data_IF_491742334481
#
_entry.id   IF_491742334481
#
_cell.length_a   1.000
_cell.length_b   1.000
_cell.length_c   1.000
_cell.angle_alpha   90.00
_cell.angle_beta   90.00
_cell.angle_gamma   90.00
#
_symmetry.space_group_name_H-M   'P 1'
#
loop_
_entity.id
_entity.type
_entity.pdbx_description
1 polymer ?
#
# COMPACT_ATOMS: atom_id res chain seq x y z
N UNK A 1 40.95 -41.10 -13.33
CA UNK A 1 40.86 -39.52 -13.71
C UNK A 1 39.28 -39.93 -13.34
N UNK A 2 38.62 -39.21 -12.11
CA UNK A 2 37.30 -39.58 -11.65
C UNK A 2 37.16 -37.66 -11.16
N UNK A 3 35.93 -37.12 -11.89
CA UNK A 3 35.89 -36.18 -11.51
C UNK A 3 34.81 -35.80 -10.23
N UNK A 4 35.40 -35.19 -9.48
CA UNK A 4 34.88 -34.76 -8.09
C UNK A 4 34.13 -33.35 -8.26
N UNK A 5 32.56 -33.43 -8.34
CA UNK A 5 31.11 -32.31 -8.33
C UNK A 5 31.53 -32.05 -7.01
N UNK A 6 32.05 -30.92 -6.94
CA UNK A 6 31.82 -30.06 -5.69
C UNK A 6 30.00 -29.75 -5.37
N UNK A 7 29.66 -30.06 -5.05
CA UNK A 7 28.37 -30.01 -4.03
C UNK A 7 28.29 -28.25 -3.65
N UNK A 8 27.52 -27.32 -4.19
CA UNK A 8 27.26 -25.84 -3.62
C UNK A 8 26.64 -26.09 -2.70
N UNK A 9 27.19 -25.63 -1.29
CA UNK A 9 25.76 -26.06 0.00
C UNK A 9 25.23 -24.84 -0.23
N UNK A 10 23.68 -25.06 -0.20
CA UNK A 10 22.45 -24.22 0.04
C UNK A 10 22.76 -23.64 1.06
N UNK A 11 23.37 -22.38 2.01
CA UNK A 11 22.64 -21.81 2.96
C UNK A 11 21.77 -21.50 3.43
N UNK A 12 21.22 -21.50 4.67
CA UNK A 12 19.84 -21.55 5.57
C UNK A 12 19.81 -19.91 5.07
N UNK A 13 20.02 -19.40 5.10
CA UNK A 13 20.24 -17.94 5.33
C UNK A 13 18.70 -17.59 3.85
N UNK A 14 19.52 -18.22 2.63
CA UNK A 14 19.00 -17.83 1.33
C UNK A 14 17.19 -18.73 1.95
N UNK A 15 16.99 -19.72 2.01
CA UNK A 15 15.80 -20.90 2.00
C UNK A 15 14.55 -19.94 2.99
N UNK A 16 15.18 -18.66 4.43
CA UNK A 16 14.57 -17.90 5.08
C UNK A 16 14.40 -16.90 4.18
N UNK A 17 15.05 -16.21 3.29
CA UNK A 17 14.46 -15.01 2.41
C UNK A 17 13.50 -15.50 1.26
N UNK A 18 13.86 -16.39 0.96
CA UNK A 18 12.87 -16.87 -0.65
C UNK A 18 11.60 -16.90 0.31
N UNK A 19 11.40 -18.07 1.65
CA UNK A 19 10.31 -18.21 2.24
C UNK A 19 9.41 -16.51 2.51
N UNK A 20 10.18 -15.52 3.31
CA UNK A 20 9.50 -14.51 3.62
C UNK A 20 9.12 -14.01 2.04
N UNK A 21 10.12 -13.82 1.22
CA UNK A 21 9.34 -13.35 -0.63
C UNK A 21 8.16 -13.78 -0.66
N UNK A 22 7.91 -15.26 -0.50
CA UNK A 22 6.52 -15.53 -0.85
C UNK A 22 5.63 -15.41 -0.74
N UNK A 23 5.64 -15.21 0.92
CA UNK A 23 4.72 -14.69 1.82
C UNK A 23 4.37 -13.06 1.72
N UNK A 24 5.52 -12.27 1.27
CA UNK A 24 5.16 -11.06 1.15
C UNK A 24 3.92 -10.84 0.26
N UNK A 25 3.94 -11.68 -1.08
CA UNK A 25 2.93 -11.61 -1.65
C UNK A 25 1.62 -11.89 -1.48
N UNK A 26 1.58 -12.43 -0.25
CA UNK A 26 -0.02 -12.99 0.35
C UNK A 26 -0.31 -12.47 1.85
N UNK A 27 0.52 -11.29 1.81
CA UNK A 27 0.77 -10.08 2.73
C UNK A 27 -0.35 -9.29 2.55
N UNK A 28 -1.66 -8.71 3.02
CA UNK A 28 -2.68 -7.88 3.00
C UNK A 28 -3.41 -7.28 4.27
N UNK A 29 -3.83 -6.04 3.97
CA UNK A 29 -4.42 -5.29 4.87
C UNK A 29 -6.03 -5.90 5.61
N UNK A 30 -6.64 -6.82 4.25
CA UNK A 30 -7.83 -7.31 4.72
C UNK A 30 -7.92 -8.49 6.30
N UNK A 31 -6.77 -8.91 6.74
CA UNK A 31 -6.53 -9.98 8.03
C UNK A 31 -5.72 -9.08 8.92
N UNK A 32 -6.14 -7.84 9.19
CA UNK A 32 -5.52 -7.00 10.26
C UNK A 32 -5.38 -7.65 11.29
N UNK A 33 -6.36 -8.29 12.28
CA UNK A 33 -6.50 -9.15 13.57
C UNK A 33 -6.06 -10.26 13.61
N UNK A 34 -5.23 -11.31 12.49
CA UNK A 34 -5.03 -12.50 11.81
C UNK A 34 -3.76 -12.08 12.78
N UNK A 35 -3.78 -13.80 13.45
CA UNK A 35 -2.11 -14.44 14.34
C UNK A 35 -1.16 -14.44 13.01
N UNK A 36 -1.78 -14.89 11.96
CA UNK A 36 -0.72 -14.45 10.45
C UNK A 36 0.06 -13.40 10.28
N UNK A 37 -1.15 -12.86 9.94
CA UNK A 37 -0.62 -11.11 9.75
C UNK A 37 0.66 -10.62 11.30
N UNK A 38 0.21 -10.52 12.13
CA UNK A 38 1.45 -9.87 12.96
C UNK A 38 2.61 -10.65 13.54
N UNK A 39 2.33 -12.50 13.10
CA UNK A 39 3.69 -13.51 13.10
C UNK A 39 4.47 -12.78 12.16
N UNK A 40 3.36 -12.14 10.89
CA UNK A 40 4.26 -11.88 9.26
C UNK A 40 4.78 -10.41 9.93
N UNK A 41 4.37 -9.53 10.05
CA UNK A 41 5.25 -8.21 10.64
C UNK A 41 6.18 -8.09 11.33
N UNK A 42 6.25 -9.01 12.29
CA UNK A 42 6.84 -9.17 13.56
C UNK A 42 8.82 -10.18 13.00
N UNK A 43 8.28 -10.74 11.72
CA UNK A 43 9.03 -11.71 11.48
C UNK A 43 10.19 -10.62 10.74
N UNK A 44 9.18 -10.27 9.36
CA UNK A 44 9.89 -9.52 8.50
C UNK A 44 10.99 -8.35 8.91
N UNK A 45 10.02 -7.50 9.97
CA UNK A 45 10.53 -6.23 10.90
C UNK A 45 12.03 -6.89 11.20
N UNK A 46 12.47 -7.98 12.25
CA UNK A 46 13.18 -8.50 12.71
C UNK A 46 14.35 -9.30 11.53
N UNK A 47 13.94 -9.58 10.16
CA UNK A 47 14.67 -9.82 9.49
C UNK A 47 15.44 -8.61 8.54
N UNK A 48 14.32 -7.40 8.38
CA UNK A 48 14.69 -6.11 7.56
C UNK A 48 15.61 -6.05 8.55
N UNK A 49 16.05 -5.67 9.84
CA UNK A 49 16.37 -4.38 10.84
C UNK A 49 18.23 -5.69 11.09
N UNK A 50 17.95 -6.60 11.10
CA UNK A 50 19.12 -7.94 10.90
C UNK A 50 20.07 -7.63 9.60
N UNK A 51 19.30 -7.34 8.49
CA UNK A 51 20.04 -7.19 7.51
C UNK A 51 20.60 -5.78 7.17
N UNK A 52 20.03 -5.11 7.73
CA UNK A 52 20.37 -3.41 7.91
C UNK A 52 22.13 -3.22 8.53
N UNK A 53 21.64 -4.09 10.13
CA UNK A 53 22.50 -4.09 10.48
C UNK A 53 23.92 -5.06 10.37
N UNK A 54 23.96 -6.06 9.15
CA UNK A 54 25.05 -6.46 8.09
C UNK A 54 25.48 -5.55 7.31
N UNK A 55 25.16 -4.56 6.80
CA UNK A 55 25.77 -3.83 6.01
C UNK A 55 25.71 -4.51 4.55
N UNK A 56 24.88 -4.91 4.54
CA UNK A 56 24.74 -6.16 2.67
C UNK A 56 23.18 -5.85 2.86
N UNK A 57 22.62 -4.98 2.30
CA UNK A 57 21.28 -4.91 1.64
C UNK A 57 21.47 -5.65 0.31
N UNK A 58 20.64 -6.94 0.12
CA UNK A 58 20.35 -7.18 -1.42
C UNK A 58 19.91 -6.13 -2.36
N UNK A 59 20.26 -5.94 -3.42
CA UNK A 59 19.65 -4.94 -4.52
C UNK A 59 17.66 -4.77 -4.15
N UNK A 60 17.25 -5.85 -4.15
CA UNK A 60 15.52 -6.11 -4.14
C UNK A 60 15.15 -5.67 -2.56
N UNK A 61 16.04 -5.32 -1.40
CA UNK A 61 15.89 -5.35 -0.44
C UNK A 61 14.77 -4.22 0.21
N UNK A 62 15.48 -3.38 -0.68
CA UNK A 62 14.64 -1.92 -0.66
C UNK A 62 12.88 -2.01 -1.47
N UNK A 63 13.24 -2.55 -2.67
CA UNK A 63 11.81 -2.99 -2.94
C UNK A 63 10.59 -3.81 -1.85
N UNK A 64 11.17 -4.75 -1.52
CA UNK A 64 10.47 -5.16 -0.20
C UNK A 64 9.91 -4.67 0.66
N UNK A 65 10.93 -3.67 1.02
CA UNK A 65 10.49 -2.87 2.40
C UNK A 65 9.76 -2.48 2.21
N UNK A 66 9.62 -1.21 0.37
CA UNK A 66 8.47 -0.43 0.64
C UNK A 66 7.31 -0.90 0.20
N UNK A 67 6.99 -2.53 -0.39
CA UNK A 67 5.83 -2.93 -0.26
C UNK A 67 5.19 -3.65 1.55
N UNK A 68 6.23 -3.90 1.79
CA UNK A 68 6.27 -4.25 3.32
C UNK A 68 5.65 -3.64 4.26
N UNK A 69 6.38 -1.68 4.12
CA UNK A 69 6.00 -0.99 4.58
C UNK A 69 4.36 -0.14 4.43
N UNK A 70 4.48 -0.11 3.32
CA UNK A 70 3.09 0.47 2.34
C UNK A 70 2.02 -0.27 2.85
N UNK A 71 2.53 -2.15 3.14
CA UNK A 71 1.04 -2.95 3.52
C UNK A 71 0.63 -3.24 5.22
N UNK A 72 2.16 -2.69 5.84
CA UNK A 72 1.57 -2.86 6.82
C UNK A 72 1.37 -1.40 7.75
N UNK A 73 1.32 -0.45 6.87
CA UNK A 73 0.21 0.57 6.71
C UNK A 73 -0.68 0.60 6.82
N UNK A 74 -1.16 0.06 6.03
CA UNK A 74 -2.73 -0.24 5.50
C UNK A 74 -3.23 -0.71 6.79
N UNK A 75 -2.34 -1.97 7.02
CA UNK A 75 -3.01 -2.70 8.33
C UNK A 75 -3.11 -2.07 9.66
N UNK A 76 -2.58 -1.10 9.87
CA UNK A 76 -2.24 -0.46 10.93
C UNK A 76 -3.15 1.01 10.99
N UNK A 77 -3.78 1.04 9.75
CA UNK A 77 -4.72 2.04 9.83
C UNK A 77 -6.34 1.01 9.80
N UNK A 78 -6.63 -0.17 9.41
CA UNK A 78 -7.23 -1.18 9.81
C UNK A 78 -7.63 -1.57 10.72
N UNK A 79 -6.39 -1.79 11.77
CA UNK A 79 -6.82 -1.96 13.53
C UNK A 79 -7.30 -0.64 14.07
N UNK A 80 -6.65 0.61 13.56
CA UNK A 80 -7.19 1.80 14.20
C UNK A 80 -8.67 1.78 13.79
N UNK A 81 -9.35 1.70 12.62
CA UNK A 81 -10.55 1.81 12.01
C UNK A 81 -11.42 0.34 12.82
N UNK A 82 -11.28 -0.35 13.87
CA UNK A 82 -11.67 -1.51 14.08
C UNK A 82 -12.03 -2.55 13.50
N UNK A 83 -11.43 -3.03 12.08
CA UNK A 83 -11.55 -3.78 11.31
C UNK A 83 -10.71 -4.86 11.69
N UNK A 84 -11.60 -5.85 11.18
CA UNK A 84 -11.38 -7.24 11.11
C UNK A 84 -11.57 -8.08 10.06
N UNK A 85 -10.47 -9.53 9.88
CA UNK A 85 -10.99 -10.38 8.76
C UNK A 85 -12.29 -10.56 8.38
N UNK A 86 -13.30 -10.89 9.16
CA UNK A 86 -14.59 -10.90 9.00
C UNK A 86 -15.07 -9.89 8.50
N UNK A 87 -15.09 -8.32 8.71
CA UNK A 87 -15.48 -7.38 8.15
C UNK A 87 -14.53 -6.77 7.15
N UNK A 88 -14.08 -7.19 6.53
CA UNK A 88 -12.89 -7.01 5.32
C UNK A 88 -12.86 -8.74 4.61
N UNK A 89 -13.70 -9.45 4.78
CA UNK A 89 -14.02 -10.28 3.69
C UNK A 89 -14.86 -9.52 1.89
N UNK A 90 -14.39 -10.88 1.08
CA UNK A 90 -14.32 -10.18 -0.34
C UNK A 90 -15.71 -9.67 -0.14
N UNK A 91 -17.03 -10.23 0.29
CA UNK A 91 -18.18 -9.71 -0.09
C UNK A 91 -19.01 -8.51 0.65
N UNK A 92 -17.95 -8.19 1.94
CA UNK A 92 -18.32 -7.34 2.94
C UNK A 92 -18.35 -5.90 2.67
N UNK A 93 -19.03 -5.45 3.62
CA UNK A 93 -19.71 -3.93 2.71
C UNK A 93 -19.14 -2.60 4.07
N UNK A 94 -18.85 -1.87 3.88
CA UNK A 94 -18.07 -0.72 5.04
C UNK A 94 -19.48 -0.51 5.58
N UNK A 95 -19.15 -0.06 6.82
CA UNK A 95 -20.00 -0.05 7.55
C UNK A 95 -20.01 1.94 7.50
N UNK A 96 -19.77 2.80 6.78
CA UNK A 96 -19.40 4.38 6.81
C UNK A 96 -20.79 4.17 6.26
N UNK A 97 -21.04 3.69 4.63
CA UNK A 97 -22.23 3.31 4.24
C UNK A 97 -23.55 3.61 4.75
N UNK A 98 -23.92 2.53 5.61
CA UNK A 98 -24.85 2.03 6.60
C UNK A 98 -25.40 3.16 7.13
N UNK A 99 -26.68 3.44 7.13
CA UNK A 99 -27.28 4.83 8.00
C UNK A 99 -27.06 4.31 9.60
N UNK A 100 -27.32 5.64 10.04
CA UNK A 100 -27.73 5.67 11.38
C UNK A 100 -26.05 5.25 11.92
N UNK A 101 -24.52 5.71 11.61
CA UNK A 101 -23.03 5.39 12.30
C UNK A 101 -23.48 6.66 13.27
N UNK A 102 -23.08 7.07 14.78
CA UNK A 102 -22.68 7.96 15.25
C UNK A 102 -21.56 9.08 14.87
N UNK A 103 -22.00 10.49 14.44
CA UNK A 103 -20.85 11.16 14.03
C UNK A 103 -20.31 10.99 15.05
N UNK A 104 -19.88 11.11 16.09
CA UNK A 104 -19.52 10.92 17.09
C UNK A 104 -17.61 11.19 16.83
N UNK A 105 -18.00 9.20 16.67
CA UNK A 105 -17.01 8.53 16.09
C UNK A 105 -16.02 8.97 14.63
N UNK A 106 -16.69 9.75 14.33
CA UNK A 106 -15.66 10.24 12.83
C UNK A 106 -14.92 11.48 13.63
N UNK A 107 -14.93 12.38 14.45
CA UNK A 107 -14.60 13.40 15.01
C UNK A 107 -13.31 12.95 15.82
N UNK A 108 -13.38 11.93 16.35
CA UNK A 108 -11.96 11.06 16.96
C UNK A 108 -11.16 10.54 15.94
N UNK A 109 -11.39 10.70 14.76
CA UNK A 109 -10.15 9.89 13.95
C UNK A 109 -9.49 11.11 13.19
N UNK A 110 -8.11 11.01 12.57
CA UNK A 110 -7.35 11.80 12.35
C UNK A 110 -7.87 12.44 10.64
N UNK A 111 -7.89 13.39 10.63
CA UNK A 111 -8.57 14.22 9.40
C UNK A 111 -8.35 13.19 8.14
N UNK A 112 -7.91 12.42 7.67
CA UNK A 112 -7.10 12.19 6.40
C UNK A 112 -8.12 10.76 6.54
N UNK A 113 -8.57 9.95 7.81
CA UNK A 113 -9.38 9.25 7.56
C UNK A 113 -10.63 9.67 8.10
N UNK A 114 -11.06 10.54 8.06
CA UNK A 114 -12.53 10.80 8.21
C UNK A 114 -12.74 10.66 7.04
N UNK A 115 -14.54 10.01 6.87
CA UNK A 115 -15.28 9.27 5.56
C UNK A 115 -15.67 10.72 4.89
N UNK A 116 -15.35 10.59 4.02
CA UNK A 116 -15.56 11.65 2.83
C UNK A 116 -17.70 11.69 2.94
N UNK A 117 -18.00 12.61 2.17
CA UNK A 117 -19.79 12.39 1.80
C UNK A 117 -20.19 11.18 0.96
N UNK A 118 -19.12 11.08 -0.28
CA UNK A 118 -19.20 9.68 -0.96
C UNK A 118 -19.03 8.71 -0.03
N UNK A 119 -18.04 8.11 0.90
CA UNK A 119 -17.84 6.90 1.83
C UNK A 119 -19.00 6.48 2.61
N UNK A 120 -19.90 7.91 2.55
CA UNK A 120 -21.48 7.75 3.31
C UNK A 120 -22.28 7.57 2.57
N UNK A 121 -22.60 7.44 1.47
CA UNK A 121 -23.95 7.69 0.58
C UNK A 121 -23.38 6.48 -0.48
N UNK A 122 -22.24 6.01 -0.98
CA UNK A 122 -21.91 5.11 -1.62
C UNK A 122 -21.59 3.97 -0.99
N UNK A 123 -22.65 2.65 -1.54
CA UNK A 123 -22.04 1.24 -0.51
C UNK A 123 -20.86 0.90 -1.12
N UNK A 124 -19.71 0.85 -0.77
CA UNK A 124 -18.35 -0.18 -0.81
C UNK A 124 -17.93 -0.88 0.12
N UNK A 125 -16.83 -1.38 -0.14
CA UNK A 125 -15.71 -2.34 0.19
C UNK A 125 -14.85 -2.06 1.24
N UNK A 126 -14.85 -2.13 2.83
CA UNK A 126 -14.31 -1.18 4.00
C UNK A 126 -12.43 -1.26 3.53
N UNK A 127 -11.52 -1.95 2.19
CA UNK A 127 -10.98 -1.54 1.96
C UNK A 127 -10.56 -0.21 1.59
N UNK A 128 -10.99 0.29 0.77
CA UNK A 128 -11.46 1.85 0.38
C UNK A 128 -10.77 2.83 1.78
N UNK A 129 -11.94 2.23 3.16
CA UNK A 129 -11.78 3.31 4.05
C UNK A 129 -10.45 3.39 4.83
N UNK A 130 -9.15 2.37 4.51
CA UNK A 130 -8.26 2.47 4.94
C UNK A 130 -7.29 2.99 4.37
N UNK A 131 -7.65 3.53 3.34
CA UNK A 131 -6.77 4.98 2.22
C UNK A 131 -6.49 6.11 2.75
N UNK A 132 -5.85 6.65 3.40
CA UNK A 132 -5.46 8.01 3.85
C UNK A 132 -5.03 9.12 3.21
N UNK A 133 -6.10 8.89 1.98
CA UNK A 133 -5.46 9.78 1.15
C UNK A 133 -7.43 10.21 0.52
N UNK A 134 -7.94 11.06 0.93
CA UNK A 134 -9.72 11.46 0.83
C UNK A 134 -9.94 11.70 -1.02
N UNK A 135 -9.11 12.01 -1.52
CA UNK A 135 -9.18 12.47 -2.83
C UNK A 135 -9.22 10.54 -3.33
N UNK A 136 -8.25 9.30 -3.14
CA UNK A 136 -8.18 8.33 -3.72
C UNK A 136 -9.20 7.65 -3.86
N UNK A 137 -9.76 7.83 -2.45
CA UNK A 137 -11.21 6.88 -2.09
C UNK A 137 -12.53 7.56 -2.54
N UNK A 138 -12.37 8.80 -2.95
CA UNK A 138 -13.77 9.15 -3.67
C UNK A 138 -13.22 9.12 -5.38
N UNK A 139 -12.16 9.20 -5.98
CA UNK A 139 -12.06 8.51 -7.16
C UNK A 139 -12.50 7.17 -7.61
N UNK A 140 -12.34 6.55 -6.40
CA UNK A 140 -12.24 4.95 -6.74
C UNK A 140 -13.96 4.88 -6.37
N UNK A 141 -14.62 5.07 -5.70
CA UNK A 141 -16.26 5.19 -5.04
C UNK A 141 -16.78 5.99 -6.32
N UNK A 142 -16.76 7.19 -7.33
CA UNK A 142 -17.28 7.60 -8.63
C UNK A 142 -16.70 6.43 -9.36
N UNK A 143 -15.95 5.15 -9.49
CA UNK A 143 -15.47 5.11 -10.44
C UNK A 143 -16.46 3.77 -10.70
N UNK A 144 -16.97 3.07 -11.74
CA UNK A 144 -18.01 2.10 -11.95
C UNK A 144 -16.89 0.82 -11.50
N UNK A 145 -17.36 -0.24 -10.89
CA UNK A 145 -16.53 -1.17 -10.43
C UNK A 145 -16.28 -2.35 -11.64
N UNK A 146 -17.31 -2.46 -12.51
CA UNK A 146 -17.30 -2.88 -13.73
C UNK A 146 -15.90 -2.76 -14.64
N UNK A 147 -15.38 -1.21 -14.48
CA UNK A 147 -14.51 -0.77 -15.38
C UNK A 147 -12.91 -1.33 -14.93
N UNK A 148 -12.85 -1.61 -13.58
CA UNK A 148 -11.65 -2.10 -12.93
C UNK A 148 -11.34 -3.25 -12.52
N UNK A 149 -9.95 -3.72 -12.06
CA UNK A 149 -9.99 -4.79 -11.64
C UNK A 149 -9.50 -4.34 -10.06
N UNK A 150 -10.40 -4.80 -9.42
CA UNK A 150 -9.96 -4.20 -7.68
C UNK A 150 -9.15 -4.94 -7.38
N UNK A 151 -8.89 -5.95 -7.35
CA UNK A 151 -7.67 -7.19 -7.02
C UNK A 151 -6.19 -6.31 -7.37
N UNK A 152 -6.41 -5.78 -8.80
CA UNK A 152 -5.16 -5.28 -9.41
C UNK A 152 -4.95 -3.98 -9.14
N UNK A 153 -5.80 -3.25 -9.39
CA UNK A 153 -5.57 -1.99 -8.23
C UNK A 153 -5.07 -2.09 -6.82
N UNK A 154 -5.35 -2.56 -6.15
CA UNK A 154 -5.02 -3.40 -4.82
C UNK A 154 -3.81 -3.33 -4.48
N UNK A 155 -3.13 -4.70 -5.85
CA UNK A 155 -1.88 -5.22 -5.46
C UNK A 155 -0.88 -4.30 -5.88
N UNK A 156 -1.31 -3.42 -7.14
CA UNK A 156 -0.34 -2.06 -7.70
C UNK A 156 -0.23 -1.14 -6.89
N UNK A 157 -1.26 -0.84 -5.86
CA UNK A 157 -1.24 0.17 -4.89
C UNK A 157 -0.43 -0.02 -3.60
N UNK A 158 -0.08 -1.49 -3.51
CA UNK A 158 0.95 -1.85 -2.43
C UNK A 158 2.49 -2.25 -3.16
N UNK A 159 2.55 -1.98 -4.62
CA UNK A 159 4.10 -1.96 -5.33
C UNK A 159 4.22 -3.24 -5.65
N UNK A 160 3.59 -4.38 -5.79
CA UNK A 160 3.76 -5.54 -6.11
C UNK A 160 3.84 -5.84 -7.68
N UNK A 161 3.66 -5.46 -8.35
CA UNK A 161 3.77 -5.10 -9.94
C UNK A 161 4.96 -4.34 -10.67
N UNK A 162 5.76 -4.83 -11.31
CA UNK A 162 6.89 -4.44 -11.72
C UNK A 162 6.63 -3.52 -13.82
N UNK A 163 6.77 -2.17 -13.81
CA UNK A 163 6.08 -2.29 -15.15
C UNK A 163 7.47 -1.31 -15.49
N UNK A 164 7.53 -1.10 -17.11
CA UNK A 164 8.91 -0.75 -17.99
C UNK A 164 9.28 0.18 -16.97
N UNK A 165 8.97 1.05 -16.68
CA UNK A 165 9.35 2.38 -16.09
C UNK A 165 9.81 2.18 -14.54
N UNK A 166 10.02 0.90 -13.95
CA UNK A 166 10.44 0.69 -12.17
C UNK A 166 9.05 -0.03 -11.50
N UNK A 167 8.74 0.01 -10.54
CA UNK A 167 8.00 -0.71 -9.42
C UNK A 167 7.11 0.42 -8.83
N UNK A 168 6.01 0.02 -9.56
CA UNK A 168 4.52 0.65 -8.81
C UNK A 168 3.83 0.89 -8.04
N UNK A 169 2.81 1.73 -7.42
CA UNK A 169 2.35 1.91 -5.96
C UNK A 169 2.93 3.45 -5.51
N UNK A 170 2.21 3.10 -3.87
CA UNK A 170 2.38 4.26 -2.76
C UNK A 170 3.60 3.86 -2.14
N UNK A 171 3.99 4.46 -1.49
CA UNK A 171 5.12 4.54 -0.36
C UNK A 171 4.66 5.08 0.98
N UNK A 172 5.29 4.71 2.24
CA UNK A 172 5.23 5.73 3.39
C UNK A 172 5.90 5.95 4.42
N UNK A 173 6.32 7.13 4.62
CA UNK A 173 7.43 7.67 5.07
C UNK A 173 7.34 8.32 6.07
N UNK A 174 5.96 8.38 7.22
CA UNK A 174 5.41 8.71 8.41
C UNK A 174 4.79 7.63 8.84
N UNK A 175 3.86 8.44 9.94
CA UNK A 175 2.68 7.68 10.49
C UNK A 175 1.69 7.34 9.06
N UNK A 176 1.14 6.31 9.40
CA UNK A 176 -0.11 5.95 8.28
C UNK A 176 -1.08 7.03 7.84
N UNK A 177 -1.40 7.65 8.84
CA UNK A 177 -2.51 8.52 9.21
C UNK A 177 -2.32 10.25 8.66
N UNK A 178 -0.85 10.25 8.28
CA UNK A 178 -0.18 11.64 7.79
C UNK A 178 -0.23 11.35 6.38
N UNK A 179 -1.30 12.41 6.04
CA UNK A 179 -1.08 12.27 4.60
C UNK A 179 0.32 12.92 3.96
N UNK A 180 0.95 13.70 4.83
CA UNK A 180 1.83 14.14 3.98
C UNK A 180 3.05 13.16 4.27
N UNK A 181 3.08 11.99 4.41
CA UNK A 181 3.94 11.00 5.00
C UNK A 181 3.40 9.78 3.05
N UNK A 182 2.92 10.29 2.32
CA UNK A 182 2.48 9.43 1.42
C UNK A 182 3.27 10.23 0.31
N UNK A 183 3.74 8.59 -0.79
CA UNK A 183 4.25 9.28 -1.89
C UNK A 183 3.69 8.26 -3.28
N UNK A 184 3.48 8.82 -4.52
CA UNK A 184 2.72 7.31 -5.20
C UNK A 184 3.97 7.73 -6.45
N UNK A 185 4.16 6.38 -6.95
CA UNK A 185 5.35 6.36 -8.09
C UNK A 185 4.81 6.34 -9.28
N UNK A 186 5.47 7.51 -9.96
CA UNK A 186 5.35 7.93 -11.46
C UNK A 186 4.59 6.39 -12.27
N UNK A 187 5.25 5.25 -12.01
CA UNK A 187 4.19 3.99 -12.69
C UNK A 187 2.94 3.64 -12.24
N UNK A 188 3.15 3.84 -10.90
CA UNK A 188 1.39 4.19 -10.43
C UNK A 188 0.54 4.97 -11.30
N UNK A 189 1.31 6.36 -11.05
CA UNK A 189 0.39 7.15 -12.03
C UNK A 189 0.16 7.09 -13.52
N UNK A 190 0.67 6.59 -14.07
CA UNK A 190 0.85 6.79 -15.49
C UNK A 190 -0.06 5.28 -15.60
N UNK A 191 -0.42 3.95 -15.09
CA UNK A 191 -1.22 3.15 -14.56
C UNK A 191 -2.58 3.22 -14.77
N UNK A 192 -2.60 4.34 -12.94
CA UNK A 192 -3.70 4.41 -12.26
C UNK A 192 -3.80 5.80 -12.19
N UNK A 193 -3.87 6.63 -13.62
CA UNK A 193 -4.18 8.31 -13.28
C UNK A 193 -5.34 8.54 -13.18
N UNK A 194 -6.73 8.18 -13.17
CA UNK A 194 -7.66 8.91 -12.76
C UNK A 194 -8.19 8.13 -10.97
N UNK A 195 -7.19 7.16 -10.77
CA UNK A 195 -7.25 7.24 -8.85
C UNK A 195 -6.17 8.35 -8.18
N UNK A 196 -5.55 8.90 -8.82
CA UNK A 196 -4.75 10.31 -8.25
C UNK A 196 -5.22 11.42 -8.75
N UNK A 197 -6.72 11.46 -9.62
CA UNK A 197 -6.71 12.30 -10.43
C UNK A 197 -7.53 13.22 -9.17
N UNK A 198 -6.97 14.71 -9.60
CA UNK A 198 -7.23 16.01 -8.55
C UNK A 198 -6.72 16.17 -7.06
N UNK A 199 -5.70 15.16 -6.76
CA UNK A 199 -5.31 14.61 -5.42
C UNK A 199 -3.75 15.91 -4.78
N UNK A 200 -3.93 16.89 -5.26
CA UNK A 200 -3.28 18.06 -5.11
C UNK A 200 -2.23 18.38 -4.38
N UNK A 201 -2.86 17.51 -2.87
CA UNK A 201 -1.76 17.60 -1.65
C UNK A 201 -0.80 16.55 -1.82
N UNK A 202 -1.38 15.52 -2.04
CA UNK A 202 -0.63 14.20 -2.34
C UNK A 202 0.22 14.22 -3.13
N UNK A 203 0.26 15.33 -4.71
CA UNK A 203 1.00 15.60 -5.46
C UNK A 203 2.16 15.94 -4.60
N UNK A 204 1.69 17.14 -4.28
CA UNK A 204 2.71 18.07 -3.53
C UNK A 204 3.57 17.30 -2.20
N UNK A 205 2.89 16.25 -1.44
CA UNK A 205 3.43 15.25 -0.73
C UNK A 205 4.56 14.30 -1.30
N UNK A 206 4.31 13.65 -2.78
CA UNK A 206 4.95 13.65 -3.77
C UNK A 206 6.73 14.06 -4.35
N UNK A 207 6.05 14.99 -4.37
CA UNK A 207 7.49 15.78 -4.92
C UNK A 207 8.37 16.72 -3.93
N UNK A 208 7.39 16.48 -2.84
CA UNK A 208 8.51 16.76 -1.32
C UNK A 208 9.52 15.79 -1.24
N UNK A 209 8.89 14.14 -1.47
CA UNK A 209 9.87 13.13 -0.97
C UNK A 209 10.94 13.28 -1.79
N UNK A 210 10.60 13.22 -3.30
CA UNK A 210 11.29 13.03 -4.34
C UNK A 210 12.53 13.75 -4.41
N UNK A 211 12.21 15.21 -3.71
CA UNK A 211 13.23 16.37 -3.34
C UNK A 211 14.38 15.99 -2.43
N UNK A 212 13.81 15.37 -1.90
CA UNK A 212 14.44 14.73 -0.66
C UNK A 212 15.82 14.05 -0.91
N UNK A 213 15.51 13.34 -2.05
CA UNK A 213 16.25 11.87 -2.90
C UNK A 213 16.67 12.89 -3.83
N UNK A 214 16.84 13.97 -4.42
CA UNK A 214 17.14 14.49 -5.47
C UNK A 214 16.55 14.02 -6.77
N UNK A 215 15.42 13.33 -6.69
CA UNK A 215 14.73 12.68 -7.69
C UNK A 215 14.02 14.12 -8.38
N UNK A 216 13.53 14.34 -9.56
CA UNK A 216 13.24 15.28 -10.61
C UNK A 216 11.79 15.53 -10.02
N UNK A 217 10.68 16.23 -9.87
CA UNK A 217 9.60 16.47 -9.58
C UNK A 217 8.40 15.76 -10.45
N UNK A 218 7.65 15.18 -10.16
CA UNK A 218 6.22 14.73 -11.52
C UNK A 218 5.35 16.22 -11.42
N UNK A 219 4.85 16.21 -12.51
CA UNK A 219 4.34 17.36 -13.54
C UNK A 219 2.70 17.01 -12.68
N UNK A 220 2.21 18.23 -13.12
CA UNK A 220 0.50 18.27 -12.75
C UNK A 220 -0.15 17.83 -14.09
N UNK A 221 0.68 17.04 -14.88
CA UNK A 221 -0.66 16.48 -16.20
C UNK A 221 -0.53 15.29 -15.15
N UNK A 222 -0.18 14.28 -14.36
CA UNK A 222 0.10 13.04 -13.96
C UNK A 222 -1.71 13.29 -13.13
N UNK A 223 -2.28 14.57 -12.46
CA UNK A 223 -3.32 14.74 -11.76
C UNK A 223 -4.56 15.36 -11.76
N UNK A 224 -4.08 16.72 -13.22
CA UNK A 224 -4.95 17.12 -14.09
C UNK A 224 -5.79 16.01 -15.20
N UNK A 225 -5.38 14.19 -15.20
CA UNK A 225 -5.74 13.69 -16.34
C UNK A 225 -5.27 14.18 -18.14
N UNK A 226 -4.74 15.02 -18.58
CA UNK A 226 -3.68 15.58 -18.93
C UNK A 226 -2.89 14.41 -19.95
N UNK A 227 -3.06 13.57 -19.77
CA UNK A 227 -1.63 12.28 -20.10
C UNK A 227 -2.91 11.07 -21.30
N UNK A 228 -3.37 12.48 -22.02
CA UNK A 228 -3.98 11.77 -23.26
C UNK A 228 -2.91 11.54 -24.40
N UNK A 229 -2.20 10.76 -24.87
CA UNK A 229 -1.15 9.92 -25.76
C UNK A 229 -0.84 8.85 -25.64
#
# INVERSE_FOLDING_TARGET
MSNSSSKKSHTPIQSSFQSSMSMLQSFTACKPDCDVTTQFISRFSAWAHREYLRGFPEADMLLHLIQFNTTRALVLIAKFMDLTQETMAPGARSRLSITGIDTVIFESLPLSLQPTDLQLSVSHHPWVDIIPIAGIRDNILLRDEALYNKAELCRDLRGFQQVAHGHGGMRTWKDPWDPNGWEFTEAFAIKWPWVIRGCHELLESTNRWRRMRNEAPLGSGFILGELDT
#
